data_IF_184890114227
#
_entry.id   IF_184890114227
#
_cell.length_a   1.000
_cell.length_b   1.000
_cell.length_c   1.000
_cell.angle_alpha   90.00
_cell.angle_beta   90.00
_cell.angle_gamma   90.00
#
_symmetry.space_group_name_H-M   'P 1'
#
loop_
_entity.id
_entity.type
_entity.pdbx_description
1 polymer ?
#
# COMPACT_ATOMS: atom_id res chain seq x y z
N UNK A 1 -51.26 -9.81 17.58
CA UNK A 1 -50.35 -9.52 16.74
C UNK A 1 -50.96 -8.75 15.50
N UNK A 2 -51.00 -7.66 15.64
CA UNK A 2 -51.52 -6.85 14.67
C UNK A 2 -51.33 -7.44 13.19
N UNK A 3 -51.90 -7.76 11.76
CA UNK A 3 -51.92 -8.26 10.80
C UNK A 3 -51.16 -7.42 9.67
N UNK A 4 -51.51 -6.05 10.12
CA UNK A 4 -50.45 -4.95 9.07
C UNK A 4 -49.07 -4.40 9.67
N UNK A 5 -48.36 -5.54 10.83
CA UNK A 5 -47.47 -5.32 11.47
C UNK A 5 -46.57 -5.85 10.61
N UNK A 6 -47.59 -7.39 10.60
CA UNK A 6 -47.11 -8.74 10.20
C UNK A 6 -46.24 -8.46 8.33
N UNK A 7 -47.11 -7.47 7.57
CA UNK A 7 -47.18 -7.19 6.32
C UNK A 7 -46.04 -6.28 6.26
N UNK A 8 -46.14 -5.02 6.98
CA UNK A 8 -44.79 -4.32 7.10
C UNK A 8 -43.58 -5.18 7.41
N UNK A 9 -43.35 -5.94 8.66
CA UNK A 9 -42.64 -7.08 8.70
C UNK A 9 -41.99 -7.68 7.11
N UNK A 10 -42.68 -8.23 6.58
CA UNK A 10 -43.06 -9.35 5.37
C UNK A 10 -41.90 -8.07 4.21
N UNK A 11 -42.84 -7.10 3.99
CA UNK A 11 -42.06 -5.84 3.04
C UNK A 11 -40.80 -5.80 3.06
N UNK A 12 -40.69 -5.39 4.30
CA UNK A 12 -39.37 -4.93 4.46
C UNK A 12 -38.45 -5.88 4.51
N UNK A 13 -38.15 -7.78 4.89
CA UNK A 13 -37.90 -8.76 4.98
C UNK A 13 -37.40 -9.03 3.00
N UNK A 14 -38.45 -8.33 2.34
CA UNK A 14 -38.08 -8.34 0.62
C UNK A 14 -37.42 -7.39 0.22
N UNK A 15 -38.06 -6.32 1.22
CA UNK A 15 -36.82 -5.06 0.64
C UNK A 15 -35.32 -5.29 0.92
N UNK A 16 -34.83 -5.55 1.96
CA UNK A 16 -33.80 -6.33 2.49
C UNK A 16 -33.18 -7.27 1.95
N UNK A 17 -33.84 -8.08 1.28
CA UNK A 17 -33.33 -9.17 0.60
C UNK A 17 -33.04 -9.02 -1.24
N UNK A 18 -33.60 -7.71 -1.32
CA UNK A 18 -33.52 -7.52 -2.95
C UNK A 18 -32.13 -6.06 -2.73
N UNK A 19 -32.56 -5.61 -1.72
CA UNK A 19 -30.37 -4.77 -1.23
C UNK A 19 -29.79 -5.37 -1.28
N UNK A 20 -29.53 -6.81 -0.61
CA UNK A 20 -28.56 -8.00 -0.51
C UNK A 20 -27.98 -8.05 -1.63
N UNK A 21 -29.09 -7.96 -2.70
CA UNK A 21 -28.68 -9.04 -3.81
C UNK A 21 -28.34 -7.73 -4.22
N UNK A 22 -28.79 -6.49 -4.68
CA UNK A 22 -28.11 -5.54 -5.65
C UNK A 22 -26.94 -5.22 -5.02
N UNK A 23 -26.76 -4.87 -3.73
CA UNK A 23 -25.31 -5.37 -3.20
C UNK A 23 -24.06 -5.95 -3.53
N UNK A 24 -24.26 -7.24 -3.52
CA UNK A 24 -23.63 -8.09 -4.54
C UNK A 24 -23.30 -8.21 -5.31
N UNK A 25 -24.33 -7.44 -6.42
CA UNK A 25 -24.28 -7.52 -7.87
C UNK A 25 -23.26 -6.09 -8.53
N UNK A 26 -23.90 -5.19 -7.34
CA UNK A 26 -23.27 -3.79 -7.56
C UNK A 26 -21.96 -3.58 -7.84
N UNK A 27 -20.81 -4.49 -7.04
CA UNK A 27 -19.19 -3.96 -7.47
C UNK A 27 -18.95 -4.90 -8.76
N UNK A 28 -19.34 -5.66 -9.12
CA UNK A 28 -19.65 -6.46 -10.73
C UNK A 28 -20.38 -5.77 -11.83
N UNK A 29 -21.37 -5.08 -11.57
CA UNK A 29 -21.41 -3.78 -13.00
C UNK A 29 -20.58 -2.41 -12.63
N UNK A 30 -20.06 -2.35 -11.34
CA UNK A 30 -18.76 -0.92 -11.69
C UNK A 30 -17.79 -1.17 -12.37
N UNK A 31 -17.38 -2.87 -12.22
CA UNK A 31 -16.31 -3.64 -13.28
C UNK A 31 -16.50 -3.70 -14.12
N UNK A 32 -17.46 -4.38 -14.77
CA UNK A 32 -18.02 -3.89 -16.19
C UNK A 32 -18.22 -2.57 -16.94
N UNK A 33 -18.79 -1.31 -16.11
CA UNK A 33 -18.53 -0.63 -16.20
C UNK A 33 -17.22 0.25 -17.19
N UNK A 34 -16.28 0.07 -15.69
CA UNK A 34 -14.80 0.53 -15.85
C UNK A 34 -14.54 -0.03 -16.58
N UNK A 35 -14.41 -1.58 -17.14
CA UNK A 35 -14.00 -2.09 -18.53
C UNK A 35 -14.53 -1.36 -19.50
N UNK A 36 -15.53 -0.72 -19.74
CA UNK A 36 -16.00 -0.20 -20.78
C UNK A 36 -15.55 1.46 -20.97
N UNK A 37 -15.48 1.64 -20.19
CA UNK A 37 -14.89 3.53 -19.72
C UNK A 37 -13.62 3.33 -19.85
N UNK A 38 -12.91 2.23 -19.81
CA UNK A 38 -11.32 2.34 -19.75
C UNK A 38 -10.46 1.86 -21.21
N UNK A 39 -10.46 2.01 -22.19
CA UNK A 39 -10.28 1.53 -23.40
C UNK A 39 -8.49 0.75 -23.14
N UNK A 40 -8.08 -0.44 -23.33
CA UNK A 40 -7.16 -0.50 -23.49
C UNK A 40 -5.72 0.02 -24.27
N UNK A 41 -5.22 0.27 -23.25
CA UNK A 41 -4.16 1.69 -23.40
C UNK A 41 -2.79 0.93 -23.89
N UNK A 42 -2.20 1.53 -25.07
CA UNK A 42 -0.80 1.10 -25.56
C UNK A 42 0.34 2.02 -24.94
N UNK A 43 -0.04 2.59 -24.47
CA UNK A 43 1.15 3.97 -24.32
C UNK A 43 1.35 4.26 -22.57
N UNK A 44 2.42 4.53 -22.22
CA UNK A 44 2.67 4.99 -21.13
C UNK A 44 2.18 6.08 -21.15
N UNK A 45 1.61 6.47 -19.10
CA UNK A 45 0.77 7.26 -18.64
C UNK A 45 1.16 8.12 -17.72
N UNK A 46 1.18 9.18 -17.59
CA UNK A 46 1.86 9.95 -16.44
C UNK A 46 1.04 10.31 -15.23
N UNK A 47 0.96 10.16 -14.18
CA UNK A 47 0.34 10.12 -13.07
C UNK A 47 -0.53 11.50 -13.09
N UNK A 48 -0.30 12.55 -14.03
CA UNK A 48 -1.50 13.91 -13.91
C UNK A 48 -2.54 13.15 -15.45
N UNK A 49 -1.80 12.78 -15.94
CA UNK A 49 -3.29 12.08 -16.94
C UNK A 49 -4.03 10.88 -16.28
N UNK A 50 -3.25 10.24 -15.29
CA UNK A 50 -4.17 9.22 -14.48
C UNK A 50 -4.64 9.61 -13.77
N UNK A 51 -4.35 11.14 -12.92
CA UNK A 51 -5.29 11.33 -11.66
C UNK A 51 -6.14 12.04 -12.08
N UNK A 52 -6.21 12.74 -13.69
CA UNK A 52 -6.87 13.37 -14.37
C UNK A 52 -8.25 12.52 -15.27
N UNK A 53 -8.01 11.61 -15.86
CA UNK A 53 -8.95 10.50 -16.04
C UNK A 53 -9.48 9.85 -15.06
N UNK A 54 -9.05 9.59 -13.99
CA UNK A 54 -10.08 8.92 -13.03
C UNK A 54 -11.12 9.65 -12.83
N UNK A 55 -10.40 11.48 -12.27
CA UNK A 55 -11.61 12.56 -11.97
C UNK A 55 -12.65 12.42 -12.96
N UNK A 56 -11.98 12.67 -14.56
CA UNK A 56 -13.08 12.64 -15.47
C UNK A 56 -14.03 11.49 -15.42
N UNK A 57 -13.44 10.07 -15.17
CA UNK A 57 -14.01 9.11 -15.04
C UNK A 57 -15.69 9.10 -13.88
N UNK A 58 -14.97 9.84 -13.11
CA UNK A 58 -15.84 9.76 -11.66
C UNK A 58 -17.32 10.40 -12.40
N UNK A 59 -16.40 12.16 -12.47
CA UNK A 59 -17.91 12.97 -12.76
C UNK A 59 -18.58 12.60 -13.70
N UNK A 60 -17.94 11.88 -14.86
CA UNK A 60 -19.22 11.41 -16.36
C UNK A 60 -19.77 10.25 -15.35
N UNK A 61 -19.51 9.30 -14.30
CA UNK A 61 -20.36 8.09 -13.77
C UNK A 61 -21.18 8.62 -12.89
N UNK A 62 -20.70 9.42 -12.05
CA UNK A 62 -21.72 9.94 -11.41
C UNK A 62 -23.10 11.04 -11.77
N UNK A 63 -22.48 11.68 -13.21
CA UNK A 63 -23.82 12.54 -14.11
C UNK A 63 -24.96 10.75 -14.40
N UNK A 64 -24.33 9.94 -15.29
CA UNK A 64 -24.95 8.59 -15.39
C UNK A 64 -25.73 8.47 -14.52
N UNK A 65 -25.03 7.91 -13.11
CA UNK A 65 -26.28 7.53 -11.97
C UNK A 65 -27.19 8.36 -11.69
N UNK A 66 -27.25 9.63 -11.73
CA UNK A 66 -27.77 10.69 -11.34
C UNK A 66 -29.14 10.81 -12.75
N UNK A 67 -28.60 11.30 -13.71
CA UNK A 67 -29.65 11.11 -14.53
C UNK A 67 -30.78 10.34 -14.69
N UNK A 68 -30.67 8.92 -14.30
CA UNK A 68 -31.41 7.96 -14.73
C UNK A 68 -32.14 7.77 -13.42
N UNK A 69 -31.61 7.66 -12.24
CA UNK A 69 -32.32 7.31 -10.88
C UNK A 69 -33.32 8.41 -9.35
N UNK A 70 -32.57 9.58 -9.65
CA UNK A 70 -33.01 10.52 -9.20
C UNK A 70 -32.65 9.88 -7.60
N UNK A 71 -31.77 9.00 -7.49
CA UNK A 71 -30.74 7.67 -6.27
C UNK A 71 -30.32 9.00 -5.39
N UNK A 72 -30.58 8.98 -3.93
CA UNK A 72 -29.96 9.81 -3.34
C UNK A 72 -28.29 9.73 -3.36
N UNK A 73 -28.03 10.91 -2.95
CA UNK A 73 -26.24 11.41 -3.19
C UNK A 73 -25.77 10.37 -1.94
N UNK A 74 -26.20 10.30 -0.69
CA UNK A 74 -26.02 9.18 0.13
C UNK A 74 -25.73 7.81 -0.08
N UNK A 75 -26.42 7.06 -1.17
CA UNK A 75 -25.94 5.40 -1.43
C UNK A 75 -24.64 5.84 -2.55
N UNK A 76 -24.71 7.03 -3.31
CA UNK A 76 -23.31 6.89 -4.12
C UNK A 76 -22.19 7.53 -3.89
N UNK A 77 -21.99 8.21 -2.11
CA UNK A 77 -21.32 8.41 -1.67
C UNK A 77 -20.42 7.46 -0.83
N UNK A 78 -21.55 6.43 0.01
CA UNK A 78 -20.85 5.27 0.47
C UNK A 78 -19.76 4.00 -0.63
N UNK A 79 -20.68 4.56 -1.64
CA UNK A 79 -20.25 3.16 -2.81
C UNK A 79 -18.85 3.91 -3.60
N UNK A 80 -18.69 4.94 -3.11
CA UNK A 80 -17.36 5.57 -4.48
C UNK A 80 -15.95 5.18 -3.56
N UNK A 81 -15.22 4.50 -2.54
CA UNK A 81 -14.48 3.79 -2.28
C UNK A 81 -14.12 3.04 -3.39
N UNK A 82 -15.42 2.00 -3.50
CA UNK A 82 -15.40 0.31 -4.16
C UNK A 82 -15.16 1.43 -5.37
N UNK A 83 -15.98 2.14 -6.37
CA UNK A 83 -16.03 2.52 -7.57
C UNK A 83 -14.84 2.99 -7.47
N UNK A 84 -13.99 3.71 -6.78
CA UNK A 84 -12.54 4.68 -7.35
C UNK A 84 -11.54 3.34 -7.11
N UNK A 85 -11.58 2.59 -6.66
CA UNK A 85 -10.80 0.94 -6.60
C UNK A 85 -10.93 0.25 -7.46
N UNK A 86 -12.56 0.44 -8.46
CA UNK A 86 -12.16 -0.56 -9.27
C UNK A 86 -12.13 0.06 -10.28
N UNK A 87 -12.07 1.57 -10.87
CA UNK A 87 -11.13 2.49 -11.55
C UNK A 87 -9.90 2.14 -11.63
N UNK A 88 -9.56 2.41 -10.41
CA UNK A 88 -7.82 2.53 -10.46
C UNK A 88 -7.02 1.41 -10.78
N UNK A 89 -8.12 0.03 -10.54
CA UNK A 89 -7.81 -1.67 -11.01
C UNK A 89 -7.71 -1.39 -12.31
N UNK A 90 -8.45 -0.84 -12.87
CA UNK A 90 -8.45 -1.16 -14.49
C UNK A 90 -7.97 -0.47 -15.33
N UNK A 91 -7.25 1.12 -14.60
CA UNK A 91 -6.18 1.56 -15.13
C UNK A 91 -4.75 1.00 -15.17
N UNK A 92 -4.74 0.80 -13.86
CA UNK A 92 -3.83 -0.27 -13.87
C UNK A 92 -3.12 -1.61 -14.25
N UNK A 93 -4.33 -2.01 -15.07
CA UNK A 93 -4.04 -3.17 -15.58
C UNK A 93 -3.97 -2.99 -17.13
N UNK A 94 -4.54 -1.91 -17.59
CA UNK A 94 -4.37 -1.26 -19.08
C UNK A 94 -3.35 -0.65 -19.42
N UNK A 95 -2.72 -0.02 -18.41
CA UNK A 95 -1.64 1.07 -18.72
C UNK A 95 -0.38 0.24 -17.98
N UNK A 96 0.16 0.38 -18.62
CA UNK A 96 1.76 0.21 -17.62
C UNK A 96 2.04 1.75 -17.32
N UNK A 97 1.70 1.55 -15.57
CA UNK A 97 1.70 2.34 -14.80
C UNK A 97 3.30 2.87 -14.93
N UNK A 98 4.22 3.65 -15.41
CA UNK A 98 5.29 3.94 -15.09
C UNK A 98 5.34 4.30 -14.04
N UNK A 99 5.92 3.65 -12.96
CA UNK A 99 6.20 3.85 -12.01
C UNK A 99 7.32 4.79 -11.87
N UNK A 100 7.44 5.99 -11.42
CA UNK A 100 8.63 6.62 -10.75
C UNK A 100 9.67 6.15 -10.15
N UNK A 101 8.99 4.94 -9.37
CA UNK A 101 9.75 4.30 -8.55
C UNK A 101 10.97 3.06 -8.86
N UNK A 102 12.10 4.06 -8.85
CA UNK A 102 13.29 2.52 -9.34
C UNK A 102 13.05 0.87 -9.01
N UNK A 103 13.09 0.66 -10.05
CA UNK A 103 13.24 -1.11 -9.82
C UNK A 103 14.25 -1.45 -8.97
N UNK A 104 14.10 -2.85 -8.34
CA UNK A 104 15.16 -2.93 -7.66
C UNK A 104 16.67 -3.38 -8.87
N UNK A 105 17.79 -2.79 -8.88
CA UNK A 105 18.50 -2.86 -9.79
C UNK A 105 18.94 -4.31 -9.84
N UNK A 106 19.23 -4.67 -10.95
CA UNK A 106 20.14 -5.80 -11.76
C UNK A 106 22.02 -5.35 -11.73
N UNK A 107 21.84 -3.67 -12.19
CA UNK A 107 23.55 -3.33 -11.36
C UNK A 107 23.91 -3.96 -9.69
N UNK A 108 25.55 -3.73 -9.90
CA UNK A 108 25.76 -3.97 -8.53
C UNK A 108 25.53 -3.16 -7.83
N UNK A 109 25.32 -3.79 -5.95
CA UNK A 109 24.73 -3.07 -5.39
C UNK A 109 25.88 -2.42 -3.65
N UNK A 110 25.81 -1.41 -3.71
CA UNK A 110 26.85 -1.33 -2.14
C UNK A 110 26.46 -1.25 -1.03
N UNK A 111 26.37 -2.01 -0.27
CA UNK A 111 25.91 -2.30 0.91
C UNK A 111 26.28 -2.47 2.40
N UNK A 112 25.98 -1.57 3.35
CA UNK A 112 26.54 -1.08 4.44
C UNK A 112 26.13 -1.67 5.01
N UNK A 113 26.63 -2.26 6.62
CA UNK A 113 25.88 -3.21 7.16
C UNK A 113 26.84 -2.97 8.42
N UNK A 114 26.65 -3.34 9.99
CA UNK A 114 27.31 -3.80 11.41
C UNK A 114 27.57 -4.79 11.01
N UNK A 115 28.71 -5.13 11.06
CA UNK A 115 29.40 -6.73 10.82
C UNK A 115 29.03 -7.55 12.16
N UNK A 116 28.45 -8.41 12.25
CA UNK A 116 27.81 -9.50 13.20
C UNK A 116 27.62 -10.81 12.53
N UNK A 117 27.34 -11.61 13.23
CA UNK A 117 27.02 -13.40 13.12
C UNK A 117 25.44 -12.78 11.93
N UNK A 118 24.61 -12.42 12.62
CA UNK A 118 23.02 -12.31 12.14
C UNK A 118 22.89 -11.61 10.94
N UNK A 119 24.05 -10.00 11.31
CA UNK A 119 24.15 -8.94 10.30
C UNK A 119 24.51 -9.86 8.79
N UNK A 120 25.47 -11.12 8.66
CA UNK A 120 26.30 -11.62 7.84
C UNK A 120 24.77 -12.58 7.44
N UNK A 121 24.26 -14.01 8.58
CA UNK A 121 23.21 -14.16 7.79
C UNK A 121 22.49 -13.54 7.06
N UNK A 122 21.63 -12.12 7.26
CA UNK A 122 20.70 -11.51 6.59
C UNK A 122 21.32 -10.99 5.22
N UNK A 123 22.28 -10.63 5.08
CA UNK A 123 23.46 -10.63 4.19
C UNK A 123 23.12 -11.26 3.12
N UNK A 124 23.39 -12.70 3.26
CA UNK A 124 23.47 -13.56 2.85
C UNK A 124 22.05 -14.16 2.23
N UNK A 125 20.83 -13.51 2.60
CA UNK A 125 19.81 -13.71 2.12
C UNK A 125 19.58 -12.80 1.26
N UNK A 126 19.65 -11.66 1.68
CA UNK A 126 19.36 -10.44 0.57
C UNK A 126 20.55 -10.07 -0.89
N UNK A 127 21.34 -10.99 -0.45
CA UNK A 127 22.79 -11.12 -1.63
C UNK A 127 22.52 -11.98 -2.43
N UNK A 128 21.27 -13.15 -2.36
CA UNK A 128 20.75 -14.01 -3.50
C UNK A 128 19.40 -13.19 -4.23
N UNK A 129 19.17 -11.95 -4.16
CA UNK A 129 18.35 -10.85 -4.95
C UNK A 129 18.72 -9.68 -5.29
N UNK A 130 20.36 -9.55 -5.23
CA UNK A 130 20.78 -8.56 -5.72
C UNK A 130 21.94 -9.11 -6.77
N UNK A 131 22.47 -8.24 -8.21
CA UNK A 131 23.53 -8.71 -8.16
C UNK A 131 24.82 -8.25 -8.28
N UNK A 132 25.77 -9.01 -7.90
CA UNK A 132 27.29 -8.70 -7.26
C UNK A 132 27.08 -7.80 -6.51
N UNK A 133 26.68 -7.83 -5.37
CA UNK A 133 26.54 -7.22 -4.16
C UNK A 133 27.98 -7.10 -3.87
N UNK A 134 28.81 -5.70 -3.51
CA UNK A 134 29.82 -5.24 -2.38
C UNK A 134 29.60 -4.74 -0.65
N UNK A 135 30.47 -5.17 -0.14
CA UNK A 135 29.88 -4.94 1.16
C UNK A 135 30.58 -3.72 1.80
N UNK A 136 30.55 -2.92 2.46
CA UNK A 136 31.32 -1.75 3.36
C UNK A 136 30.50 -1.87 5.08
N UNK A 137 31.37 -2.65 5.75
CA UNK A 137 31.53 -2.57 7.25
C UNK A 137 31.74 -1.02 8.05
N UNK A 138 30.57 -0.79 8.84
CA UNK A 138 30.40 0.18 9.74
C UNK A 138 30.69 -0.52 11.15
N UNK A 139 31.02 0.98 11.91
CA UNK A 139 31.43 0.29 13.67
C UNK A 139 30.10 0.53 14.12
N UNK A 140 28.63 1.02 13.99
CA UNK A 140 27.52 1.04 14.44
C UNK A 140 26.76 1.50 13.46
N UNK A 141 25.06 1.09 13.63
CA UNK A 141 23.63 1.40 12.89
C UNK A 141 23.47 3.04 12.59
N UNK A 142 24.23 3.95 13.03
CA UNK A 142 24.22 5.22 12.69
C UNK A 142 25.04 5.35 11.41
N UNK A 143 26.00 5.08 11.68
CA UNK A 143 27.13 4.84 10.43
C UNK A 143 27.07 4.49 9.25
N UNK A 144 25.93 2.95 9.24
CA UNK A 144 25.62 2.15 8.57
C UNK A 144 24.54 3.01 7.64
N UNK A 145 23.39 3.88 8.60
CA UNK A 145 22.75 4.69 7.83
C UNK A 145 22.98 5.91 6.99
N UNK A 146 24.05 6.64 7.43
CA UNK A 146 24.88 8.07 6.65
C UNK A 146 25.36 7.25 5.73
N UNK A 147 25.84 6.34 5.62
CA UNK A 147 26.57 5.84 4.09
C UNK A 147 25.50 5.98 3.00
N UNK A 148 24.56 5.35 3.11
CA UNK A 148 23.12 5.21 2.43
C UNK A 148 22.48 6.93 2.28
N UNK A 149 22.59 7.24 3.41
CA UNK A 149 22.06 8.82 3.36
C UNK A 149 23.43 9.91 2.32
N UNK A 150 24.21 9.74 2.70
CA UNK A 150 25.26 10.19 2.05
C UNK A 150 25.33 9.64 0.33
N UNK A 151 24.70 8.94 -0.22
CA UNK A 151 24.43 7.86 -1.66
C UNK A 151 25.71 7.29 -1.62
N UNK A 152 26.57 6.85 -0.51
CA UNK A 152 28.28 6.01 -0.61
C UNK A 152 27.72 4.41 -0.99
N UNK A 153 26.58 4.45 -0.16
CA UNK A 153 25.73 2.53 -0.57
C UNK A 153 24.54 3.34 -0.87
N UNK A 154 24.49 2.08 -1.82
CA UNK A 154 22.87 1.58 -2.20
C UNK A 154 22.34 1.30 -1.11
N UNK A 155 22.39 1.03 -0.14
CA UNK A 155 21.72 0.03 0.78
C UNK A 155 22.08 -0.28 1.95
N UNK A 156 21.28 0.08 3.58
CA UNK A 156 21.53 -0.13 4.64
C UNK A 156 20.93 -1.74 4.92
N UNK A 157 21.62 -3.06 5.67
CA UNK A 157 21.30 -3.41 6.34
C UNK A 157 21.00 -3.13 7.68
N UNK A 158 19.86 -3.49 8.13
CA UNK A 158 19.46 -3.09 9.76
C UNK A 158 18.71 -4.04 10.29
N UNK A 159 18.63 -4.86 12.07
CA UNK A 159 17.82 -5.26 12.42
C UNK A 159 16.29 -4.56 12.68
N UNK A 160 15.44 -4.85 12.93
CA UNK A 160 13.86 -4.38 12.53
C UNK A 160 13.18 -4.56 13.84
N UNK A 161 13.37 -6.05 14.20
CA UNK A 161 12.00 -6.57 14.95
C UNK A 161 13.35 -8.14 15.41
N UNK A 162 12.74 -7.93 16.90
CA UNK A 162 13.06 -9.22 17.88
C UNK A 162 11.97 -10.15 18.12
N UNK A 163 11.84 -11.48 18.17
CA UNK A 163 10.62 -12.04 18.51
C UNK A 163 10.86 -11.86 20.00
N UNK A 164 12.10 -11.63 20.58
CA UNK A 164 11.63 -11.52 21.94
C UNK A 164 11.31 -9.72 22.97
N UNK A 165 11.66 -8.84 21.96
CA UNK A 165 11.96 -7.29 22.03
C UNK A 165 10.51 -6.90 21.64
N UNK A 166 10.21 -6.97 20.32
CA UNK A 166 9.69 -6.76 19.80
C UNK A 166 9.85 -5.71 18.72
N UNK A 167 9.68 -4.40 18.47
CA UNK A 167 10.12 -3.57 17.50
C UNK A 167 11.24 -2.46 17.92
N UNK A 168 12.41 -2.81 17.23
CA UNK A 168 13.28 -2.27 17.64
C UNK A 168 13.67 -0.67 17.50
N UNK A 169 13.50 0.08 18.76
CA UNK A 169 13.06 1.71 18.56
C UNK A 169 13.94 2.31 18.28
N UNK A 170 15.25 1.65 18.50
CA UNK A 170 16.95 2.44 18.10
C UNK A 170 16.47 2.30 16.61
N UNK A 171 16.51 0.92 15.55
CA UNK A 171 16.59 1.21 14.58
C UNK A 171 15.10 1.90 13.84
N UNK A 172 13.81 2.25 13.98
CA UNK A 172 12.73 2.91 14.00
C UNK A 172 13.61 4.12 13.85
N UNK A 173 14.21 4.75 15.29
CA UNK A 173 14.67 6.65 15.36
C UNK A 173 15.82 6.76 14.23
N UNK A 174 16.65 5.86 13.78
CA UNK A 174 17.14 6.00 12.81
C UNK A 174 16.88 5.99 10.91
N UNK A 175 16.35 4.55 11.09
CA UNK A 175 15.25 4.99 9.63
C UNK A 175 14.65 6.47 9.37
N UNK A 176 13.89 6.78 10.63
CA UNK A 176 13.03 8.01 10.41
C UNK A 176 14.42 9.52 10.28
N UNK A 177 14.81 9.41 10.94
CA UNK A 177 16.27 10.03 11.54
C UNK A 177 17.05 10.45 9.63
N UNK A 178 16.71 9.34 8.86
CA UNK A 178 17.66 9.72 7.62
C UNK A 178 16.93 9.01 6.20
N UNK A 179 15.45 8.78 6.48
CA UNK A 179 14.53 9.01 5.64
C UNK A 179 14.43 7.96 4.80
N UNK A 180 15.28 6.78 5.79
CA UNK A 180 15.74 5.46 4.46
C UNK A 180 14.23 4.47 4.67
N UNK A 181 14.07 4.18 3.22
CA UNK A 181 12.37 3.52 2.93
C UNK A 181 13.34 2.01 2.49
N UNK A 182 12.24 0.70 3.33
CA UNK A 182 12.23 -0.45 3.30
C UNK A 182 12.14 -1.16 1.61
N UNK A 183 12.79 -1.98 1.36
CA UNK A 183 13.06 -2.73 0.47
C UNK A 183 12.69 -3.97 0.46
N UNK A 184 13.47 -4.89 1.01
CA UNK A 184 13.28 -6.17 1.41
C UNK A 184 13.52 -6.49 3.13
N UNK A 185 12.84 -7.67 3.27
CA UNK A 185 12.65 -8.07 4.45
C UNK A 185 13.18 -9.90 4.61
N UNK A 186 14.04 -9.72 5.72
CA UNK A 186 14.07 -11.04 5.69
C UNK A 186 14.30 -11.87 7.83
N UNK A 187 14.05 -12.79 8.06
CA UNK A 187 14.24 -13.06 9.19
C UNK A 187 15.10 -14.47 9.54
N UNK A 188 15.99 -14.36 10.58
CA UNK A 188 17.24 -14.71 10.57
C UNK A 188 17.25 -15.00 12.09
N UNK A 189 17.43 -16.90 12.12
CA UNK A 189 17.58 -17.24 13.76
C UNK A 189 18.60 -17.11 14.89
N UNK A 190 18.19 -16.96 15.69
CA UNK A 190 18.99 -16.80 16.98
C UNK A 190 19.36 -17.57 17.30
N UNK A 191 20.92 -17.78 18.43
CA UNK A 191 21.44 -19.02 19.05
C UNK A 191 20.29 -19.29 19.89
N UNK A 192 19.21 -19.05 20.73
CA UNK A 192 18.26 -18.86 21.83
C UNK A 192 16.82 -19.10 21.09
N UNK A 193 16.52 -19.45 20.10
CA UNK A 193 15.13 -20.25 19.60
C UNK A 193 14.58 -19.52 19.30
N UNK A 194 15.50 -18.07 19.55
CA UNK A 194 14.75 -16.88 18.71
C UNK A 194 14.76 -16.75 17.57
N UNK A 195 14.32 -15.27 17.03
CA UNK A 195 14.47 -14.63 15.82
C UNK A 195 14.45 -13.21 15.15
N UNK A 196 15.65 -13.05 14.75
CA UNK A 196 15.67 -11.40 14.37
C UNK A 196 15.18 -11.08 12.65
N UNK A 197 14.24 -10.14 12.52
CA UNK A 197 13.78 -9.57 11.35
C UNK A 197 14.85 -8.38 11.16
N UNK A 198 15.35 -8.90 9.73
CA UNK A 198 16.03 -7.38 9.21
C UNK A 198 15.60 -6.44 8.18
N UNK A 199 15.56 -5.91 8.07
CA UNK A 199 15.58 -4.93 6.87
C UNK A 199 16.49 -4.76 5.82
N UNK A 200 16.08 -4.34 4.61
CA UNK A 200 17.03 -3.85 3.57
C UNK A 200 16.87 -2.87 2.99
N UNK A 201 17.55 -1.84 3.14
CA UNK A 201 16.74 -0.07 2.95
C UNK A 201 17.60 0.46 1.93
N UNK A 202 16.95 1.43 1.81
CA UNK A 202 17.44 2.31 0.26
C UNK A 202 17.26 4.02 1.13
N UNK A 203 17.46 5.12 0.19
CA UNK A 203 17.52 5.84 0.24
C UNK A 203 16.17 6.60 -0.10
N UNK A 204 15.42 5.69 -1.13
CA UNK A 204 14.08 6.68 -1.72
C UNK A 204 13.97 5.28 -1.71
N UNK A 205 11.98 4.63 -1.97
CA UNK A 205 11.33 4.28 -1.84
C UNK A 205 12.05 3.50 -3.37
N UNK A 206 11.56 1.56 -3.33
CA UNK A 206 12.00 0.86 -4.43
C UNK A 206 11.13 0.56 -4.53
N UNK A 207 10.91 -0.55 -5.85
CA UNK A 207 10.19 -1.27 -6.06
C UNK A 207 10.46 -2.73 -6.11
N UNK A 208 11.18 -4.18 -4.98
CA UNK A 208 11.21 -5.25 -5.47
C UNK A 208 10.55 -6.21 -6.06
N UNK A 209 10.88 -6.94 -6.97
CA UNK A 209 10.18 -8.23 -7.98
C UNK A 209 9.42 -8.98 -6.53
N UNK A 210 7.88 -8.93 -6.94
CA UNK A 210 7.06 -9.64 -6.36
C UNK A 210 6.88 -9.17 -4.89
N UNK A 211 6.55 -7.80 -4.79
CA UNK A 211 6.32 -6.71 -3.84
C UNK A 211 5.42 -7.89 -2.96
N UNK A 212 4.97 -7.82 -1.24
CA UNK A 212 4.06 -8.45 -0.99
C UNK A 212 3.30 -7.62 0.38
N UNK A 213 4.11 -6.38 0.24
CA UNK A 213 3.63 -5.31 1.41
C UNK A 213 3.73 -3.64 0.88
N UNK A 214 3.16 -3.35 1.44
CA UNK A 214 3.31 -1.50 0.76
C UNK A 214 2.92 -0.87 2.78
N UNK A 215 4.33 -0.03 2.66
CA UNK A 215 4.15 0.93 3.96
C UNK A 215 3.64 2.23 3.52
N UNK A 216 3.12 3.19 4.21
CA UNK A 216 2.53 4.58 4.25
C UNK A 216 2.37 5.08 5.23
N UNK A 217 2.51 6.49 5.75
CA UNK A 217 1.53 7.43 6.36
C UNK A 217 0.42 8.00 5.74
N UNK A 218 -0.44 8.06 6.33
CA UNK A 218 -1.64 8.88 6.20
C UNK A 218 -2.11 9.75 7.03
N UNK A 219 -2.01 10.90 6.40
CA UNK A 219 -2.53 12.52 7.33
C UNK A 219 -4.05 12.72 6.81
N UNK A 220 -4.54 13.49 8.05
CA UNK A 220 -6.03 13.37 7.53
C UNK A 220 -6.75 14.28 8.92
N UNK A 221 -7.46 15.56 8.91
CA UNK A 221 -8.25 16.09 9.40
C UNK A 221 -9.67 15.17 9.77
N UNK A 222 -9.91 14.40 8.96
CA UNK A 222 -11.04 13.53 8.86
C UNK A 222 -10.52 11.82 9.44
N UNK A 223 -11.77 11.49 10.13
CA UNK A 223 -11.36 10.16 10.70
C UNK A 223 -12.00 9.02 9.63
N UNK A 224 -12.81 9.32 9.18
CA UNK A 224 -13.59 8.66 7.55
C UNK A 224 -12.35 8.23 6.31
N UNK A 225 -11.38 9.27 6.51
CA UNK A 225 -10.40 9.00 5.25
C UNK A 225 -10.17 7.89 5.56
N UNK A 226 -9.58 7.36 6.64
CA UNK A 226 -9.19 5.94 7.19
C UNK A 226 -9.81 4.84 6.19
N UNK A 227 -11.24 5.29 7.18
CA UNK A 227 -12.08 3.99 6.84
C UNK A 227 -12.08 3.95 4.94
N UNK A 228 -12.40 5.10 4.43
CA UNK A 228 -12.51 4.97 3.08
C UNK A 228 -11.88 4.26 2.21
N UNK A 229 -9.89 4.59 2.63
CA UNK A 229 -9.31 4.27 1.90
C UNK A 229 -9.20 2.60 2.05
N UNK A 230 -8.92 2.05 3.86
CA UNK A 230 -9.66 0.78 3.84
C UNK A 230 -10.73 -0.31 2.95
N UNK A 231 -11.71 0.42 2.77
CA UNK A 231 -12.57 -0.13 1.70
C UNK A 231 -12.22 -0.46 0.66
N UNK A 232 -11.68 0.86 0.34
CA UNK A 232 -10.88 0.98 -1.41
C UNK A 232 -9.27 -0.29 -1.61
N UNK A 233 -8.71 -0.19 -0.12
CA UNK A 233 -8.11 -1.40 -0.29
C UNK A 233 -8.48 -3.09 -0.33
N UNK A 234 -9.58 -3.27 0.66
CA UNK A 234 -9.94 -4.41 0.65
C UNK A 234 -11.53 -4.60 -0.71
N UNK A 235 -11.27 -3.96 -1.62
CA UNK A 235 -12.38 -3.75 -3.08
C UNK A 235 -11.20 -4.79 -3.65
N UNK A 236 -9.76 -4.09 -3.94
CA UNK A 236 -8.18 -4.22 -4.84
C UNK A 236 -8.37 -5.64 -3.75
N UNK A 237 -8.31 -6.51 -2.91
CA UNK A 237 -8.04 -7.62 -2.78
C UNK A 237 -6.52 -7.16 -1.64
N UNK A 238 -6.14 -6.26 -1.05
CA UNK A 238 -5.26 -5.92 -0.24
C UNK A 238 -5.38 -5.54 1.03
N UNK A 239 -5.21 -6.28 2.16
CA UNK A 239 -5.53 -6.22 3.56
C UNK A 239 -4.35 -5.56 4.16
N UNK A 240 -5.33 -5.03 5.41
CA UNK A 240 -4.54 -4.14 6.21
C UNK A 240 -3.56 -4.87 7.68
N UNK A 241 -2.79 -5.29 7.93
CA UNK A 241 -1.66 -6.02 8.27
C UNK A 241 -1.52 -5.33 9.39
N UNK A 242 -0.68 -4.18 9.70
CA UNK A 242 -0.64 -3.39 10.61
C UNK A 242 -1.01 -1.65 10.62
N UNK A 243 -1.63 -1.44 11.71
CA UNK A 243 -1.85 0.52 12.07
C UNK A 243 -1.41 0.33 13.27
N UNK A 244 -0.54 1.89 12.93
CA UNK A 244 0.14 2.20 14.51
C UNK A 244 -0.36 4.26 14.47
N UNK A 245 -1.04 4.57 15.09
CA UNK A 245 -1.35 5.32 15.41
C UNK A 245 -0.55 6.35 16.25
N UNK A 246 0.28 7.35 15.68
CA UNK A 246 1.15 8.33 15.28
C UNK A 246 0.51 9.44 16.24
N UNK A 247 1.56 10.19 16.88
CA UNK A 247 1.75 11.97 17.22
C UNK A 247 1.01 12.56 15.86
N UNK A 248 -0.11 13.37 15.84
CA UNK A 248 -0.95 13.98 14.66
C UNK A 248 0.37 15.00 13.98
N UNK A 249 0.99 15.05 12.84
CA UNK A 249 1.86 16.09 12.45
C UNK A 249 1.58 17.52 12.40
N UNK A 250 2.31 18.62 12.49
CA UNK A 250 1.52 19.93 12.24
C UNK A 250 0.39 20.32 11.02
N UNK A 251 -0.40 20.64 11.39
CA UNK A 251 -1.82 20.38 10.23
C UNK A 251 -2.62 19.58 10.37
N UNK A 252 -2.53 18.75 11.04
CA UNK A 252 -3.79 17.52 10.96
C UNK A 252 -3.98 17.15 12.47
N UNK A 253 -5.08 16.50 12.05
CA UNK A 253 -5.82 15.79 13.49
C UNK A 253 -5.56 14.53 13.61
N UNK A 254 -5.27 14.00 12.51
CA UNK A 254 -5.01 12.11 12.42
C UNK A 254 -3.47 11.97 11.79
N UNK A 255 -2.38 11.12 12.49
CA UNK A 255 -1.53 10.74 11.42
C UNK A 255 -1.54 8.96 11.55
N UNK A 256 -1.40 8.04 10.76
CA UNK A 256 -1.25 6.64 10.54
C UNK A 256 -0.21 5.82 10.06
N UNK A 257 0.31 5.36 10.73
CA UNK A 257 1.70 4.50 9.70
C UNK A 257 0.33 2.72 9.38
N UNK A 258 0.60 2.85 8.11
CA UNK A 258 -0.12 1.63 7.89
C UNK A 258 0.58 0.66 6.98
N UNK A 259 0.57 -0.60 7.35
CA UNK A 259 1.00 -1.23 6.47
C UNK A 259 0.19 -2.50 5.56
N UNK A 260 0.23 -2.45 4.43
CA UNK A 260 -0.77 -3.24 3.32
C UNK A 260 -0.30 -4.51 3.22
N UNK A 261 -0.92 -5.13 2.47
CA UNK A 261 -0.55 -6.63 2.13
C UNK A 261 -1.00 -7.27 0.95
N UNK A 262 -0.75 -7.78 -0.10
CA UNK A 262 -1.96 -8.38 -1.24
C UNK A 262 -1.19 -9.87 -0.92
N UNK A 263 -2.66 -10.54 -1.31
CA UNK A 263 -2.75 -12.10 -0.94
C UNK A 263 -1.97 -12.56 -2.34
N UNK A 264 -2.38 -12.44 -3.72
CA UNK A 264 -1.78 -12.32 -4.49
C UNK A 264 -0.49 -11.95 -5.23
N UNK A 265 0.76 -12.92 -5.27
CA UNK A 265 2.13 -11.76 -5.57
C UNK A 265 1.39 -10.70 -7.03
N UNK A 266 0.33 -10.44 -7.18
CA UNK A 266 0.71 -9.57 -8.69
C UNK A 266 0.27 -8.21 -8.24
N UNK A 267 1.07 -7.08 -8.97
CA UNK A 267 1.80 -6.19 -8.27
C UNK A 267 0.57 -4.59 -9.19
N UNK A 268 -0.45 -5.67 -9.73
CA UNK A 268 -1.38 -4.64 -10.46
C UNK A 268 -2.45 -4.09 -9.55
N UNK A 269 -2.41 -5.01 -7.96
CA UNK A 269 -3.24 -4.45 -6.96
C UNK A 269 -2.54 -2.97 -6.24
N UNK A 270 -0.99 -3.44 -6.12
CA UNK A 270 -0.71 -2.24 -5.74
C UNK A 270 -0.45 -0.98 -6.44
N UNK A 271 -0.69 -1.11 -7.80
CA UNK A 271 -0.48 0.11 -8.24
C UNK A 271 -2.13 0.65 -8.57
N UNK A 272 -2.67 -0.24 -8.68
CA UNK A 272 -4.12 0.13 -8.28
C UNK A 272 -4.33 1.54 -6.77
N UNK A 273 -3.77 0.66 -5.61
CA UNK A 273 -3.59 1.72 -4.77
C UNK A 273 -2.82 2.56 -4.24
N UNK A 274 -1.82 2.40 -5.66
CA UNK A 274 -0.82 3.81 -5.63
C UNK A 274 -1.94 5.02 -6.47
N UNK A 275 -2.22 4.70 -7.50
CA UNK A 275 -3.15 5.28 -8.32
C UNK A 275 -4.10 6.36 -7.16
N UNK A 276 -4.84 5.42 -6.32
CA UNK A 276 -5.70 5.68 -5.36
C UNK A 276 -5.44 6.74 -4.42
N UNK A 277 -4.07 6.68 -3.95
CA UNK A 277 -3.34 7.37 -2.70
C UNK A 277 -3.24 8.54 -3.81
N UNK A 278 -2.37 8.46 -5.10
CA UNK A 278 -2.02 10.05 -5.81
C UNK A 278 -3.35 10.81 -5.41
N UNK A 279 -4.57 10.30 -6.21
CA UNK A 279 -5.80 11.13 -6.59
C UNK A 279 -6.88 11.29 -5.50
N UNK A 280 -6.48 10.40 -4.63
CA UNK A 280 -7.72 10.58 -3.75
C UNK A 280 -7.31 11.03 -2.01
N UNK A 281 -6.07 10.44 -1.95
CA UNK A 281 -5.43 10.96 -0.64
C UNK A 281 -4.16 11.57 -0.61
N UNK A 282 -4.25 12.83 -0.90
CA UNK A 282 -2.98 13.67 -1.24
C UNK A 282 -1.89 13.68 0.10
N UNK A 283 -2.44 13.65 1.20
CA UNK A 283 -1.94 13.68 1.82
C UNK A 283 -1.27 12.53 2.40
N UNK A 284 -0.38 11.89 1.83
CA UNK A 284 0.30 10.62 2.07
C UNK A 284 1.70 11.12 1.87
N UNK A 285 2.43 9.97 2.43
CA UNK A 285 3.52 9.36 1.60
C UNK A 285 3.87 7.94 2.10
N UNK A 286 4.59 7.86 1.15
CA UNK A 286 4.77 6.41 0.66
C UNK A 286 6.17 6.25 1.58
N UNK A 287 6.12 4.81 2.54
CA UNK A 287 7.53 4.76 3.25
C UNK A 287 8.18 3.65 2.46
N UNK A 288 7.86 3.15 1.68
CA UNK A 288 8.45 1.78 0.97
C UNK A 288 7.16 0.93 0.49
N UNK A 289 7.81 0.39 -0.32
CA UNK A 289 7.33 -1.08 -1.30
C UNK A 289 7.87 -2.02 -1.04
N UNK A 290 7.41 -3.09 -0.03
CA UNK A 290 8.72 -4.32 0.60
C UNK A 290 8.49 -5.72 0.15
N UNK A 291 8.84 -6.86 -0.17
CA UNK A 291 8.97 -8.40 -0.27
C UNK A 291 10.09 -8.77 0.98
N UNK A 292 9.04 -9.69 1.93
CA UNK A 292 9.86 -10.70 2.91
C UNK A 292 9.83 -11.76 2.30
N UNK A 293 11.39 -12.45 2.30
CA UNK A 293 12.18 -13.04 2.03
C UNK A 293 11.96 -14.12 2.80
N UNK A 294 11.53 -15.71 2.46
CA UNK A 294 11.65 -16.97 3.27
C UNK A 294 12.78 -17.45 3.88
#
# INVERSE_FOLDING_TARGET
MNDSLLIIAQNLAKDQAKLSRLYRRYPLYLEELAKELIPPRTTEVGDEEIALSLSQMKEELSALIQSENGTKAEFLSAQEPILSAKLAYQIAESAKVNRYLPSLSESGAHIAYFRNAYSDLAFRRFAKELSFPTVLYRENFSAVCEEVYADRCDFAILPVESSRDGQLSVTQKLVAKYELAPVLYCTVPTTDDGTLRFGLFASAPMVPPKADSLEILLFSDKEETLSKLLTSANTLGISLTSITVLPPAQGFSHEWKLVFSAKEKDNTAFDALWILLLCEYPHHLLCGICRTLA
#
